data_IF_205336906955
#
_entry.id   IF_205336906955
#
_cell.length_a   1.000
_cell.length_b   1.000
_cell.length_c   1.000
_cell.angle_alpha   90.00
_cell.angle_beta   90.00
_cell.angle_gamma   90.00
#
_symmetry.space_group_name_H-M   'P 1'
#
loop_
_entity.id
_entity.type
_entity.pdbx_description
1 polymer ?
#
# COMPACT_ATOMS: atom_id res chain seq x y z
N UNK A 1 -12.59 18.08 14.21
CA UNK A 1 -13.18 18.89 15.13
C UNK A 1 -11.85 18.63 16.22
N UNK A 2 -11.95 17.16 16.56
CA UNK A 2 -11.15 16.78 17.77
C UNK A 2 -9.19 16.74 17.22
N UNK A 3 -8.87 17.10 16.21
CA UNK A 3 -7.51 17.66 15.94
C UNK A 3 -7.15 18.94 16.34
N UNK A 4 -8.24 19.80 16.03
CA UNK A 4 -8.24 21.12 16.31
C UNK A 4 -8.30 21.37 17.89
N UNK A 5 -9.20 21.00 18.60
CA UNK A 5 -9.31 20.80 20.12
C UNK A 5 -7.95 20.21 20.57
N UNK A 6 -7.28 19.50 20.09
CA UNK A 6 -6.22 19.16 20.39
C UNK A 6 -4.82 19.81 20.42
N UNK A 7 -4.84 20.60 19.36
CA UNK A 7 -3.85 21.76 18.50
C UNK A 7 -3.95 22.86 20.08
N UNK A 8 -5.68 23.70 19.87
CA UNK A 8 -6.07 24.29 20.83
C UNK A 8 -5.24 24.45 22.65
N UNK A 9 -6.01 23.22 23.09
CA UNK A 9 -5.57 22.45 24.15
C UNK A 9 -3.63 22.53 24.35
N UNK A 10 -2.94 21.86 23.30
CA UNK A 10 -1.19 22.00 23.36
C UNK A 10 -0.72 23.20 23.68
N UNK A 11 -1.35 24.30 22.33
CA UNK A 11 -1.04 25.55 22.48
C UNK A 11 -1.25 26.18 23.92
N UNK A 12 -2.43 25.98 24.85
CA UNK A 12 -2.76 26.93 25.65
C UNK A 12 -1.98 26.05 27.00
N UNK A 13 -1.78 24.68 26.67
CA UNK A 13 -0.80 24.17 27.89
C UNK A 13 0.44 24.57 27.96
N UNK A 14 1.22 24.49 26.54
CA UNK A 14 2.26 25.04 26.49
C UNK A 14 2.81 26.25 26.56
N UNK A 15 1.62 27.15 25.99
CA UNK A 15 2.21 28.44 26.10
C UNK A 15 2.63 28.67 24.95
N UNK A 16 3.08 27.98 23.49
CA UNK A 16 3.80 28.33 22.28
C UNK A 16 3.39 27.62 21.55
N UNK A 17 3.20 27.49 20.02
CA UNK A 17 2.81 26.63 19.31
C UNK A 17 4.42 26.19 18.50
N UNK A 18 4.71 25.09 18.49
CA UNK A 18 5.68 24.70 17.79
C UNK A 18 4.91 23.69 16.97
N UNK A 19 5.13 24.05 15.81
CA UNK A 19 4.28 23.48 14.68
C UNK A 19 3.81 21.82 14.50
N UNK A 20 4.80 21.56 14.25
CA UNK A 20 5.27 20.00 13.79
C UNK A 20 5.29 19.13 15.06
N UNK A 21 5.62 19.37 16.22
CA UNK A 21 5.52 18.92 16.99
C UNK A 21 3.58 19.17 17.78
N UNK A 22 3.17 20.02 17.76
CA UNK A 22 1.80 20.00 18.30
C UNK A 22 1.13 19.16 17.54
N UNK A 23 1.45 19.85 15.97
CA UNK A 23 0.24 18.90 15.11
C UNK A 23 0.54 17.39 14.96
N UNK A 24 1.70 16.84 15.45
CA UNK A 24 2.03 15.36 15.70
C UNK A 24 1.03 14.88 16.29
N UNK A 25 1.47 15.23 18.00
CA UNK A 25 0.67 14.80 19.22
C UNK A 25 -0.66 15.38 19.07
N UNK A 26 -1.07 16.61 18.35
CA UNK A 26 -2.64 16.80 18.27
C UNK A 26 -3.11 15.39 17.21
N UNK A 27 -2.59 15.53 16.13
CA UNK A 27 -3.13 14.24 15.37
C UNK A 27 -2.88 13.34 16.12
N UNK A 28 -2.07 12.69 16.70
CA UNK A 28 -1.61 11.48 17.75
C UNK A 28 -3.10 11.09 18.55
N UNK A 29 -3.57 11.92 19.09
CA UNK A 29 -4.54 12.09 20.14
C UNK A 29 -5.72 11.84 19.72
N UNK A 30 -6.20 13.08 18.60
CA UNK A 30 -7.24 12.49 17.93
C UNK A 30 -7.29 11.57 17.45
N UNK A 31 -5.95 10.84 17.07
CA UNK A 31 -6.28 9.80 16.02
C UNK A 31 -6.94 8.44 16.57
N UNK A 32 -6.55 8.62 18.37
CA UNK A 32 -6.68 7.51 19.23
C UNK A 32 -7.59 7.64 19.97
N UNK A 33 -8.23 9.09 19.75
CA UNK A 33 -9.79 8.93 20.52
C UNK A 33 -10.74 8.48 19.20
N UNK A 34 -10.58 9.32 18.05
CA UNK A 34 -11.45 8.80 16.81
C UNK A 34 -11.52 6.95 16.70
N UNK A 35 -10.69 6.66 16.95
CA UNK A 35 -10.55 5.14 16.20
C UNK A 35 -11.78 4.36 17.33
N UNK A 36 -11.77 4.62 17.89
CA UNK A 36 -12.89 4.15 19.43
C UNK A 36 -14.24 3.98 18.62
N UNK A 37 -14.83 5.52 18.09
CA UNK A 37 -16.30 5.83 17.09
C UNK A 37 -16.41 4.71 16.68
N UNK A 38 -15.28 3.52 15.74
CA UNK A 38 -15.01 2.80 14.66
C UNK A 38 -15.69 1.49 15.36
N UNK A 39 -16.25 1.04 14.90
CA UNK A 39 -16.78 -0.59 15.29
C UNK A 39 -15.41 -1.60 15.32
N UNK A 40 -14.92 -2.32 16.50
CA UNK A 40 -14.45 -2.76 16.59
C UNK A 40 -13.68 -4.14 15.48
N UNK A 41 -14.58 -4.31 14.48
CA UNK A 41 -13.92 -5.35 13.37
C UNK A 41 -13.39 -4.40 12.42
N UNK A 42 -13.49 -3.17 12.26
CA UNK A 42 -13.10 -1.92 11.38
C UNK A 42 -11.66 -1.71 12.01
N UNK A 43 -11.29 -1.92 13.16
CA UNK A 43 -10.23 -0.88 13.55
C UNK A 43 -9.21 -1.49 13.00
N UNK A 44 -9.25 -2.80 12.83
CA UNK A 44 -7.56 -3.91 12.35
C UNK A 44 -7.83 -3.17 11.17
N UNK A 45 -8.51 -3.25 10.35
CA UNK A 45 -8.47 -3.00 8.54
C UNK A 45 -8.47 -1.21 8.72
N UNK A 46 -8.36 -0.32 9.20
CA UNK A 46 -8.42 1.15 9.46
C UNK A 46 -6.54 0.98 9.75
N UNK A 47 -6.32 0.43 10.52
CA UNK A 47 -4.80 0.71 11.27
C UNK A 47 -4.53 0.29 9.93
N UNK A 48 -4.18 -0.81 9.62
CA UNK A 48 -3.09 -1.45 8.11
C UNK A 48 -3.81 -0.26 6.90
N UNK A 49 -4.70 0.33 6.52
CA UNK A 49 -4.70 1.05 5.69
C UNK A 49 -4.14 1.95 6.10
N UNK A 50 -4.22 3.03 7.45
CA UNK A 50 -3.09 4.13 7.34
C UNK A 50 -2.14 3.96 7.66
N UNK A 51 -1.26 3.05 8.19
CA UNK A 51 -0.40 2.52 8.10
C UNK A 51 0.78 2.45 6.74
N UNK A 52 -0.22 2.04 6.15
CA UNK A 52 -0.08 2.31 4.46
C UNK A 52 0.25 3.30 3.79
N UNK A 53 -0.98 4.21 4.10
CA UNK A 53 -0.82 5.74 3.91
C UNK A 53 0.40 6.71 4.26
N UNK A 54 0.56 6.18 5.72
CA UNK A 54 1.48 6.78 6.69
C UNK A 54 3.26 6.26 5.55
N UNK A 55 3.21 4.97 5.51
CA UNK A 55 4.55 4.78 4.47
C UNK A 55 5.16 5.41 3.37
N UNK A 56 3.85 5.76 2.27
CA UNK A 56 3.83 6.52 1.28
C UNK A 56 4.27 7.79 1.70
N UNK A 57 3.87 8.55 2.93
CA UNK A 57 4.30 9.80 3.08
C UNK A 57 5.46 9.64 3.28
N UNK A 58 5.90 8.96 3.97
CA UNK A 58 7.55 9.06 4.74
C UNK A 58 8.17 8.88 3.89
N UNK A 59 8.13 8.04 3.10
CA UNK A 59 8.70 7.61 1.72
C UNK A 59 9.15 9.20 0.56
N UNK A 60 7.76 9.70 0.46
CA UNK A 60 7.63 10.86 -0.27
C UNK A 60 8.78 12.00 0.51
N UNK A 61 8.04 12.08 1.40
CA UNK A 61 9.41 13.04 2.72
C UNK A 61 10.70 12.63 2.47
N UNK A 62 11.00 11.73 2.61
CA UNK A 62 12.59 10.60 2.44
C UNK A 62 13.15 11.43 0.89
N UNK A 63 12.16 11.35 -0.02
CA UNK A 63 12.74 11.19 -1.47
C UNK A 63 12.82 12.57 -1.72
N UNK A 64 11.79 14.07 -1.27
CA UNK A 64 11.97 15.19 -1.41
C UNK A 64 13.34 15.67 -0.57
N UNK A 65 13.98 14.75 0.59
CA UNK A 65 15.43 15.36 0.91
C UNK A 65 16.26 14.72 0.50
N UNK A 66 16.53 13.59 -0.72
CA UNK A 66 17.46 12.89 -1.31
C UNK A 66 18.32 12.04 0.00
N UNK A 67 17.48 11.40 0.73
CA UNK A 67 17.72 10.67 1.66
C UNK A 67 17.54 9.01 1.59
N UNK A 68 16.75 8.69 0.43
CA UNK A 68 16.43 7.31 -0.09
C UNK A 68 16.70 7.67 -1.49
N UNK A 69 17.60 6.10 -2.29
CA UNK A 69 17.72 6.08 -3.54
C UNK A 69 16.78 5.54 -3.82
N UNK A 70 16.32 6.21 -5.08
CA UNK A 70 15.07 5.90 -6.10
C UNK A 70 15.05 4.57 -6.95
N UNK A 71 15.14 3.48 -6.47
CA UNK A 71 15.72 1.97 -7.23
C UNK A 71 14.80 2.17 -8.46
N UNK A 72 15.61 1.65 -9.61
CA UNK A 72 14.45 2.02 -11.09
C UNK A 72 13.46 0.24 -10.84
N UNK A 73 12.32 0.49 -11.74
CA UNK A 73 10.96 -0.50 -11.34
C UNK A 73 11.23 -1.16 -9.81
N UNK A 74 11.68 -0.61 -8.60
CA UNK A 74 11.57 -0.77 -6.95
C UNK A 74 10.07 -1.43 -6.82
N UNK A 75 9.12 -0.83 -7.36
CA UNK A 75 7.92 -1.22 -7.19
C UNK A 75 7.51 -3.22 -7.49
N UNK A 76 8.16 -3.76 -8.65
CA UNK A 76 8.21 -4.61 -9.39
C UNK A 76 8.57 -5.55 -8.50
N UNK A 77 9.93 -5.34 -7.80
CA UNK A 77 10.95 -6.14 -7.53
C UNK A 77 9.85 -6.49 -5.57
N UNK A 78 9.68 -4.99 -4.86
CA UNK A 78 8.69 -4.89 -3.87
C UNK A 78 7.68 -6.25 -3.89
N UNK A 79 6.87 -6.12 -5.23
CA UNK A 79 5.80 -6.94 -5.34
C UNK A 79 6.28 -8.23 -5.68
N UNK A 80 7.17 -8.47 -6.09
CA UNK A 80 8.18 -9.74 -6.31
C UNK A 80 8.03 -10.49 -5.15
N UNK A 81 9.35 -9.78 -4.44
CA UNK A 81 9.50 -10.47 -3.03
C UNK A 81 8.44 -10.35 -2.34
N UNK A 82 7.47 -9.79 -2.42
CA UNK A 82 6.18 -10.03 -1.03
C UNK A 82 5.29 -11.08 -1.51
N UNK A 83 4.97 -11.07 -2.97
CA UNK A 83 4.14 -12.36 -3.27
C UNK A 83 4.71 -13.95 -3.45
N UNK A 84 6.33 -13.63 -3.38
CA UNK A 84 6.45 -14.70 -2.64
C UNK A 84 6.99 -15.44 -1.55
N UNK A 85 7.13 -14.10 -1.10
CA UNK A 85 7.15 -14.74 0.81
C UNK A 85 6.08 -15.27 1.40
N UNK A 86 4.59 -14.67 0.71
CA UNK A 86 3.23 -14.81 0.87
C UNK A 86 2.66 -15.66 0.66
N UNK A 87 2.92 -15.95 -0.59
CA UNK A 87 2.47 -17.39 -1.30
C UNK A 87 3.16 -18.74 -0.13
N UNK A 88 4.42 -18.33 0.26
CA UNK A 88 4.93 -19.28 0.92
C UNK A 88 4.46 -19.52 2.60
N UNK A 89 4.30 -18.50 2.69
CA UNK A 89 3.55 -18.28 4.30
C UNK A 89 2.27 -19.37 3.83
N UNK A 90 1.55 -18.96 2.84
CA UNK A 90 0.38 -19.78 2.47
C UNK A 90 0.33 -21.19 2.53
N UNK A 91 1.41 -21.28 2.11
CA UNK A 91 1.58 -23.18 1.78
C UNK A 91 2.52 -23.57 2.81
N UNK A 92 3.11 -23.05 3.99
CA UNK A 92 3.08 -23.08 5.47
C UNK A 92 2.11 -23.12 6.35
N UNK A 93 0.90 -22.68 6.18
CA UNK A 93 -0.18 -22.02 7.14
C UNK A 93 -1.40 -22.32 6.05
N UNK A 94 -1.75 -23.16 6.48
CA UNK A 94 -3.16 -23.67 5.21
C UNK A 94 -4.57 -23.20 5.93
N UNK A 95 -4.60 -22.34 7.27
CA UNK A 95 -5.26 -22.18 8.17
C UNK A 95 -5.35 -20.77 7.77
N UNK A 96 -4.47 -20.14 7.17
CA UNK A 96 -4.76 -18.23 7.23
C UNK A 96 -6.31 -18.38 6.64
N UNK A 97 -6.93 -17.39 6.93
CA UNK A 97 -8.54 -17.00 6.47
C UNK A 97 -8.67 -15.18 5.88
N UNK A 98 -7.79 -14.93 5.17
CA UNK A 98 -7.77 -13.33 4.59
C UNK A 98 -8.14 -13.81 2.97
N UNK A 99 -9.04 -12.18 3.25
CA UNK A 99 -9.28 -12.22 1.71
C UNK A 99 -8.79 -12.26 0.88
N UNK A 100 -7.11 -11.96 0.77
CA UNK A 100 -6.38 -11.95 0.17
C UNK A 100 -6.08 -13.31 -0.35
N UNK A 101 -5.43 -13.95 1.01
CA UNK A 101 -5.35 -15.47 0.60
C UNK A 101 -6.32 -16.32 -0.28
N UNK A 102 -7.82 -15.83 -0.05
CA UNK A 102 -8.71 -16.49 -0.56
C UNK A 102 -8.50 -16.13 -2.26
N UNK A 103 -8.41 -15.10 -2.76
CA UNK A 103 -7.97 -14.81 -4.12
C UNK A 103 -6.92 -14.78 -4.68
N UNK A 104 -5.64 -15.17 -3.85
CA UNK A 104 -4.34 -15.93 -4.52
C UNK A 104 -4.72 -17.35 -4.81
N UNK A 105 -5.71 -18.48 -3.65
CA UNK A 105 -5.45 -19.45 -3.90
C UNK A 105 -6.76 -19.69 -4.68
N UNK A 106 -7.49 -18.80 -4.90
CA UNK A 106 -8.56 -19.20 -6.97
C UNK A 106 -7.45 -19.03 -7.68
N UNK A 107 -6.87 -17.56 -7.79
CA UNK A 107 -5.93 -17.29 -9.20
C UNK A 107 -4.72 -18.36 -9.37
N UNK A 108 -4.03 -19.09 -8.15
CA UNK A 108 -3.14 -19.17 -8.84
C UNK A 108 -2.94 -20.90 -8.32
N UNK A 109 -4.67 -21.62 -7.80
CA UNK A 109 -4.74 -22.64 -8.15
C UNK A 109 -5.19 -23.48 -6.28
N UNK A 110 -5.87 -23.86 -5.80
CA UNK A 110 -6.14 -24.25 -4.46
C UNK A 110 -5.01 -25.45 -4.14
N UNK A 111 -5.26 -26.54 -5.42
CA UNK A 111 -4.26 -27.28 -5.36
C UNK A 111 -3.13 -27.34 -5.25
N UNK A 112 -2.29 -26.03 -5.45
CA UNK A 112 -1.11 -26.04 -5.19
C UNK A 112 -0.56 -25.60 -4.29
N UNK A 113 -1.16 -25.24 -3.20
CA UNK A 113 -1.06 -25.46 -1.70
C UNK A 113 -1.33 -26.27 -0.90
N UNK A 114 -2.09 -27.37 -1.21
CA UNK A 114 -2.49 -28.55 -0.55
C UNK A 114 -1.33 -29.27 -0.60
N UNK A 115 -1.11 -30.44 0.40
CA UNK A 115 -0.15 -31.28 0.46
C UNK A 115 -0.44 -32.38 0.02
N UNK A 116 0.82 -32.88 -0.90
CA UNK A 116 0.00 -33.82 -1.81
C UNK A 116 -1.11 -35.19 -1.25
N UNK A 117 -2.27 -35.84 -2.30
CA UNK A 117 -2.96 -36.28 -1.52
C UNK A 117 -2.41 -37.64 -0.97
N UNK A 118 -2.73 -38.55 0.21
CA UNK A 118 -1.83 -39.57 1.10
C UNK A 118 -2.47 -40.68 -0.35
N UNK A 119 -1.17 -41.12 -1.21
CA UNK A 119 -1.33 -41.91 -2.18
C UNK A 119 -1.28 -43.15 -1.18
N UNK A 120 -2.67 -43.92 -1.21
CA UNK A 120 -2.26 -45.80 -1.16
C UNK A 120 -2.16 -46.22 -2.03
N UNK A 121 -0.75 -47.11 -1.60
CA UNK A 121 -0.26 -48.48 -2.66
C UNK A 121 -0.98 -48.54 -3.89
N UNK A 122 -0.13 -47.41 -5.21
CA UNK A 122 -0.71 -47.75 -6.25
C UNK A 122 0.68 -47.56 -7.06
N UNK A 123 1.75 -48.53 -7.27
CA UNK A 123 3.20 -47.99 -7.82
C UNK A 123 2.86 -47.84 -9.35
N UNK A 124 1.73 -47.46 -9.90
CA UNK A 124 2.01 -47.32 -11.16
C UNK A 124 1.69 -45.94 -11.86
N UNK A 125 2.65 -45.56 -12.08
CA UNK A 125 3.02 -44.08 -12.88
C UNK A 125 3.16 -42.98 -12.09
N UNK A 126 4.70 -43.03 -11.54
CA UNK A 126 4.68 -41.27 -10.95
C UNK A 126 5.03 -40.12 -11.87
N UNK A 127 3.44 -39.49 -12.26
CA UNK A 127 3.86 -38.36 -12.29
C UNK A 127 4.73 -37.45 -11.59
N UNK A 128 5.08 -36.94 -11.94
CA UNK A 128 5.23 -35.43 -11.48
C UNK A 128 4.20 -34.54 -10.74
N UNK A 129 3.69 -34.67 -11.63
CA UNK A 129 2.47 -32.95 -11.61
C UNK A 129 0.88 -33.48 -11.49
N UNK A 130 0.52 -33.41 -10.22
CA UNK A 130 -0.88 -33.83 -9.76
C UNK A 130 -2.08 -33.10 -10.66
N UNK A 131 -1.90 -32.49 -11.87
CA UNK A 131 -3.07 -32.47 -12.87
C UNK A 131 -3.39 -32.88 -13.96
N UNK A 132 -4.78 -33.18 -14.15
CA UNK A 132 -5.56 -33.81 -15.35
C UNK A 132 -5.28 -33.45 -16.49
N UNK A 133 -3.94 -33.72 -17.56
CA UNK A 133 -3.53 -33.27 -18.88
C UNK A 133 -1.93 -32.67 -18.81
N UNK A 134 -1.72 -32.15 -20.11
CA UNK A 134 -0.51 -31.68 -20.04
C UNK A 134 0.25 -30.33 -19.28
N UNK A 135 1.58 -30.23 -18.67
CA UNK A 135 1.67 -28.72 -17.74
C UNK A 135 1.37 -27.69 -18.56
N UNK A 136 1.17 -27.15 -19.99
CA UNK A 136 1.01 -26.70 -20.51
C UNK A 136 -0.64 -25.82 -20.91
N UNK A 137 -1.02 -26.77 -20.80
CA UNK A 137 -2.71 -27.08 -20.94
C UNK A 137 -3.09 -26.53 -19.54
N UNK A 138 -2.62 -26.95 -18.40
CA UNK A 138 -2.72 -26.22 -17.00
C UNK A 138 -2.54 -25.18 -16.54
N UNK A 139 -1.44 -24.71 -17.25
CA UNK A 139 -1.31 -23.52 -17.23
C UNK A 139 -1.87 -22.22 -18.03
N UNK A 140 -1.74 -22.79 -19.04
CA UNK A 140 -2.91 -22.02 -20.63
C UNK A 140 -4.42 -22.03 -19.38
N UNK A 141 -5.23 -22.72 -19.28
CA UNK A 141 -6.25 -22.90 -18.79
C UNK A 141 -6.63 -22.32 -17.31
N UNK A 142 -5.09 -21.99 -16.82
CA UNK A 142 -4.92 -21.31 -15.30
C UNK A 142 -5.04 -19.24 -15.71
N UNK A 143 -4.04 -19.31 -16.68
CA UNK A 143 -4.10 -17.78 -16.95
C UNK A 143 -5.13 -17.49 -18.07
N UNK A 144 -5.77 -18.05 -18.51
CA UNK A 144 -7.02 -17.34 -19.49
C UNK A 144 -8.01 -16.43 -18.77
N UNK A 145 -8.37 -17.15 -17.75
CA UNK A 145 -9.47 -16.37 -16.78
C UNK A 145 -9.27 -15.10 -16.53
N UNK A 146 -8.38 -15.00 -15.45
CA UNK A 146 -7.18 -13.60 -14.78
C UNK A 146 -6.57 -12.24 -15.99
N UNK A 147 -6.18 -13.29 -17.31
CA UNK A 147 -6.48 -12.43 -18.38
C UNK A 147 -7.45 -11.80 -19.03
N UNK A 148 -8.21 -12.70 -19.00
CA UNK A 148 -9.76 -11.68 -19.64
C UNK A 148 -10.05 -11.00 -18.26
N UNK A 149 -10.53 -11.37 -17.24
CA UNK A 149 -10.88 -10.55 -16.02
C UNK A 149 -9.59 -8.66 -15.90
N UNK A 150 -8.89 -9.28 -16.14
CA UNK A 150 -7.84 -8.01 -16.01
C UNK A 150 -8.12 -7.54 -16.85
N UNK A 151 -8.35 -7.62 -18.62
CA UNK A 151 -8.70 -6.88 -19.54
C UNK A 151 -10.37 -6.33 -19.60
N UNK A 152 -11.00 -6.88 -19.22
CA UNK A 152 -12.23 -6.81 -19.35
C UNK A 152 -12.85 -5.67 -18.11
N UNK A 153 -12.18 -5.35 -16.97
CA UNK A 153 -12.46 -4.72 -16.11
C UNK A 153 -11.69 -3.19 -16.56
N UNK A 154 -10.60 -3.24 -17.41
CA UNK A 154 -9.86 -1.43 -17.65
C UNK A 154 -10.65 -1.39 -19.05
N UNK A 155 -10.95 -2.22 -19.86
CA UNK A 155 -12.04 -2.09 -21.25
C UNK A 155 -13.47 -1.31 -20.37
N UNK A 156 -13.72 -1.43 -19.73
CA UNK A 156 -15.74 -1.49 -19.18
C UNK A 156 -14.83 0.51 -18.52
N UNK A 157 -13.82 0.10 -17.68
CA UNK A 157 -13.50 1.42 -17.38
C UNK A 157 -13.19 2.56 -18.20
N UNK A 158 -12.47 2.46 -19.26
CA UNK A 158 -12.38 3.45 -20.59
C UNK A 158 -13.72 3.41 -21.20
N UNK A 159 -15.07 2.73 -21.46
CA UNK A 159 -16.05 2.82 -22.16
C UNK A 159 -16.51 3.34 -21.02
N UNK A 160 -16.59 3.84 -19.79
CA UNK A 160 -17.36 4.47 -18.81
C UNK A 160 -17.17 6.11 -18.84
N UNK A 161 -15.62 6.22 -19.90
CA UNK A 161 -15.36 7.40 -19.87
C UNK A 161 -16.13 8.51 -20.43
N UNK A 162 -17.00 9.53 -20.09
CA UNK A 162 -16.93 10.62 -20.94
C UNK A 162 -16.98 11.17 -22.45
N UNK A 163 -15.18 10.93 -22.18
CA UNK A 163 -14.32 11.53 -23.09
C UNK A 163 -14.55 10.62 -24.18
N UNK A 164 -14.58 9.59 -24.10
CA UNK A 164 -13.99 8.54 -25.10
C UNK A 164 -15.25 7.79 -26.06
N UNK A 165 -17.02 8.10 -25.61
CA UNK A 165 -17.91 7.48 -26.79
C UNK A 165 -17.89 7.69 -28.27
N UNK A 166 -16.76 8.41 -28.60
CA UNK A 166 -17.45 8.77 -30.05
C UNK A 166 -17.09 7.61 -30.71
N UNK A 167 -15.63 6.61 -30.46
CA UNK A 167 -14.93 6.01 -31.33
C UNK A 167 -14.23 4.33 -30.61
N UNK A 168 -15.18 3.41 -29.33
CA UNK A 168 -15.08 1.90 -28.78
C UNK A 168 -14.00 1.69 -29.60
N UNK A 169 -14.15 1.14 -30.82
CA UNK A 169 -13.76 0.46 -31.32
C UNK A 169 -11.66 0.85 -31.49
N UNK A 170 -11.29 1.79 -32.06
CA UNK A 170 -10.39 2.53 -32.10
C UNK A 170 -9.86 2.70 -30.59
N UNK A 171 -10.69 3.01 -29.82
CA UNK A 171 -9.84 2.88 -28.34
C UNK A 171 -9.20 1.40 -27.80
N UNK A 172 -10.06 0.13 -27.82
CA UNK A 172 -9.72 -0.64 -27.85
C UNK A 172 -8.97 -1.28 -28.11
N UNK A 173 -8.18 -0.81 -29.07
CA UNK A 173 -7.04 -1.42 -30.32
C UNK A 173 -6.02 -0.85 -30.37
N UNK A 174 -6.39 0.71 -29.85
CA UNK A 174 -5.13 1.59 -29.78
C UNK A 174 -4.32 2.41 -28.76
N UNK A 175 -5.17 1.89 -27.78
CA UNK A 175 -5.24 2.51 -26.25
C UNK A 175 -5.14 0.82 -25.52
N UNK A 176 -4.83 -0.34 -26.00
CA UNK A 176 -5.35 -1.04 -25.62
C UNK A 176 -4.76 -1.51 -24.23
N UNK A 177 -5.45 -2.06 -23.40
CA UNK A 177 -5.30 -2.09 -22.03
C UNK A 177 -4.78 -3.66 -21.67
N UNK A 178 -3.60 -4.33 -22.75
CA UNK A 178 -3.00 -5.12 -22.40
C UNK A 178 -2.12 -5.56 -20.81
N UNK A 179 -1.88 -4.23 -20.49
CA UNK A 179 -1.17 -4.44 -19.38
C UNK A 179 -1.53 -5.28 -17.70
N UNK A 180 -2.89 -4.70 -17.57
CA UNK A 180 -3.48 -5.35 -16.59
C UNK A 180 -3.73 -6.91 -17.00
N UNK A 181 -4.15 -7.07 -17.89
CA UNK A 181 -4.49 -8.81 -18.17
C UNK A 181 -3.43 -9.50 -18.38
N UNK A 182 -1.85 -8.86 -18.95
CA UNK A 182 -1.17 -9.34 -19.06
C UNK A 182 0.15 -9.87 -17.49
N UNK A 183 -0.62 -8.98 -16.81
CA UNK A 183 0.11 -9.34 -15.37
C UNK A 183 -0.98 -10.35 -14.59
N UNK A 184 -1.75 -10.02 -14.63
CA UNK A 184 -3.17 -11.09 -13.85
C UNK A 184 -2.95 -12.63 -14.57
N UNK A 185 -2.57 -12.63 -15.86
CA UNK A 185 -2.82 -13.76 -16.56
C UNK A 185 -0.75 -14.18 -16.75
N UNK A 186 -0.23 -13.38 -16.94
CA UNK A 186 1.05 -13.87 -16.65
C UNK A 186 1.72 -14.32 -15.39
N UNK A 187 1.21 -13.63 -14.25
CA UNK A 187 1.23 -14.23 -12.72
C UNK A 187 1.11 -15.38 -12.69
N UNK A 188 0.00 -15.87 -12.97
CA UNK A 188 -0.66 -16.99 -12.85
C UNK A 188 0.39 -18.36 -14.08
N UNK A 189 0.35 -17.71 -15.09
CA UNK A 189 1.21 -18.59 -15.78
C UNK A 189 2.19 -19.07 -15.36
N UNK A 190 3.11 -17.83 -14.90
CA UNK A 190 4.57 -18.25 -14.49
C UNK A 190 4.86 -18.24 -13.30
N UNK A 191 3.68 -18.08 -12.18
CA UNK A 191 3.73 -19.32 -11.57
C UNK A 191 3.85 -20.78 -11.74
N UNK A 192 2.51 -21.40 -12.12
CA UNK A 192 1.60 -22.45 -12.57
C UNK A 192 3.41 -23.54 -13.64
N UNK A 193 3.58 -22.55 -14.60
CA UNK A 193 4.68 -23.03 -15.39
C UNK A 193 6.02 -23.12 -15.07
N UNK A 194 6.55 -21.79 -13.67
CA UNK A 194 7.85 -22.37 -13.05
C UNK A 194 7.77 -23.72 -12.27
N UNK A 195 6.36 -24.02 -11.45
CA UNK A 195 6.21 -25.14 -10.43
C UNK A 195 6.45 -26.22 -11.07
N UNK A 196 5.73 -26.70 -12.14
CA UNK A 196 5.31 -27.71 -13.19
C UNK A 196 6.80 -28.15 -13.61
N UNK A 197 7.59 -27.01 -13.94
CA UNK A 197 9.33 -27.04 -14.06
C UNK A 197 10.20 -27.32 -12.98
N UNK A 198 9.77 -26.89 -11.74
CA UNK A 198 10.51 -27.07 -10.89
C UNK A 198 9.90 -28.78 -10.82
N UNK A 199 8.95 -29.56 -10.55
CA UNK A 199 8.39 -30.82 -9.99
C UNK A 199 9.18 -31.65 -10.95
N UNK A 200 9.26 -31.38 -12.49
CA UNK A 200 9.87 -32.07 -13.34
C UNK A 200 11.24 -32.33 -13.00
N UNK A 201 12.13 -31.20 -12.32
CA UNK A 201 13.75 -31.52 -12.31
C UNK A 201 13.82 -31.74 -11.25
N UNK A 202 13.23 -31.39 -10.35
CA UNK A 202 13.86 -32.48 -9.46
C UNK A 202 12.80 -33.30 -8.47
N UNK A 203 12.14 -33.88 -9.06
CA UNK A 203 11.19 -35.16 -8.58
C UNK A 203 10.26 -35.03 -7.59
N UNK A 204 11.12 -34.11 -6.55
CA UNK A 204 10.16 -34.22 -5.37
C UNK A 204 9.35 -33.06 -4.68
N UNK A 205 8.43 -32.56 -4.63
CA UNK A 205 7.42 -31.27 -3.77
C UNK A 205 8.36 -30.59 -2.68
N UNK A 206 8.61 -29.63 -2.66
CA UNK A 206 9.33 -28.72 -1.42
C UNK A 206 8.46 -27.25 -1.57
N UNK A 207 8.36 -26.81 -0.46
CA UNK A 207 7.64 -25.76 -0.30
C UNK A 207 9.03 -24.48 -0.54
N UNK A 208 10.25 -24.29 -0.63
CA UNK A 208 10.64 -23.39 -1.29
C UNK A 208 10.67 -23.19 -2.78
N UNK A 209 10.10 -24.04 -3.59
CA UNK A 209 9.30 -24.26 -4.95
C UNK A 209 8.08 -23.11 -4.77
N UNK A 210 7.17 -23.22 -3.94
CA UNK A 210 6.44 -22.14 -3.83
C UNK A 210 6.90 -20.34 -3.96
N UNK A 211 8.07 -20.56 -3.21
CA UNK A 211 8.48 -19.05 -2.64
C UNK A 211 9.42 -18.88 -4.35
N UNK A 212 9.80 -19.63 -4.78
CA UNK A 212 10.52 -19.59 -6.34
C UNK A 212 9.28 -18.92 -7.41
N UNK A 213 8.31 -20.09 -7.32
CA UNK A 213 7.25 -19.28 -8.16
C UNK A 213 6.30 -18.65 -8.33
N UNK A 214 6.48 -18.05 -6.35
CA UNK A 214 5.78 -16.84 -6.43
C UNK A 214 6.56 -15.44 -6.67
N UNK A 215 8.02 -15.50 -6.53
CA UNK A 215 9.22 -14.61 -6.75
C UNK A 215 8.60 -14.02 -8.45
N UNK A 216 8.69 -15.62 -9.41
CA UNK A 216 8.84 -15.46 -10.91
C UNK A 216 7.29 -15.00 -11.02
N UNK A 217 6.24 -15.08 -10.72
CA UNK A 217 4.71 -15.15 -10.94
C UNK A 217 5.02 -13.53 -10.43
N UNK A 218 4.96 -12.10 -9.29
CA UNK A 218 5.31 -11.15 -8.96
C UNK A 218 6.28 -10.62 -10.25
N UNK A 219 7.05 -11.05 -10.75
CA UNK A 219 7.82 -9.89 -11.86
C UNK A 219 6.66 -9.62 -13.22
N UNK A 220 5.91 -10.64 -13.36
CA UNK A 220 4.67 -9.69 -14.04
C UNK A 220 4.11 -8.68 -14.18
N UNK A 221 4.50 -7.63 -12.79
CA UNK A 221 3.77 -6.85 -12.46
C UNK A 221 4.80 -5.45 -13.55
N UNK A 222 6.36 -6.26 -13.77
CA UNK A 222 6.45 -5.11 -14.97
C UNK A 222 5.81 -4.98 -15.95
N UNK A 223 4.78 -5.85 -16.48
CA UNK A 223 4.02 -5.73 -17.43
C UNK A 223 2.26 -4.24 -16.66
N UNK A 224 2.67 -4.10 -15.41
CA UNK A 224 1.61 -2.77 -15.36
C UNK A 224 1.97 -2.80 -14.11
N UNK A 225 3.24 -1.89 -13.59
CA UNK A 225 3.84 -0.98 -12.31
C UNK A 225 2.29 -0.49 -11.65
N UNK A 226 2.34 -1.13 -10.55
CA UNK A 226 1.69 0.22 -9.85
C UNK A 226 1.99 -0.02 -8.12
N UNK A 227 2.41 0.99 -7.77
CA UNK A 227 3.19 1.35 -6.56
C UNK A 227 2.35 1.15 -5.03
N UNK A 228 0.78 1.10 -5.25
CA UNK A 228 0.14 0.80 -4.64
C UNK A 228 -0.24 -0.51 -4.00
N UNK A 229 -0.38 -1.21 -5.10
CA UNK A 229 -0.33 -2.61 -5.35
C UNK A 229 0.83 -3.18 -4.79
N UNK A 230 1.87 -3.07 -4.66
CA UNK A 230 3.05 -3.45 -4.41
C UNK A 230 3.40 -3.08 -2.92
N UNK A 231 3.35 -1.95 -2.13
CA UNK A 231 3.21 -1.31 -0.49
C UNK A 231 1.87 -2.45 -0.11
N UNK A 232 1.06 -2.53 -0.95
CA UNK A 232 -0.64 -3.23 0.13
C UNK A 232 0.46 -4.98 -0.15
N UNK A 233 1.25 -5.13 -0.67
CA UNK A 233 1.26 -6.40 -0.45
C UNK A 233 2.23 -6.65 0.47
N UNK A 234 3.28 -5.54 0.15
CA UNK A 234 4.24 -5.37 1.36
C UNK A 234 3.82 -5.83 3.18
N UNK A 235 2.57 -4.97 3.07
CA UNK A 235 2.42 -4.30 4.39
C UNK A 235 1.36 -5.88 4.60
N UNK A 236 1.02 -6.27 3.72
CA UNK A 236 -0.21 -7.59 4.09
C UNK A 236 0.75 -8.99 4.21
N UNK A 237 1.96 -8.58 3.78
CA UNK A 237 3.05 -9.95 4.01
C UNK A 237 3.50 -9.54 5.85
N UNK A 238 3.69 -8.25 5.93
CA UNK A 238 4.00 -8.05 7.10
C UNK A 238 3.14 -8.37 8.21
N UNK A 239 1.83 -8.34 8.02
CA UNK A 239 0.78 -8.17 8.48
C UNK A 239 0.64 -9.98 8.87
N UNK A 240 1.16 -10.54 7.82
CA UNK A 240 0.87 -12.46 8.11
C UNK A 240 1.71 -12.98 8.75
N UNK A 241 3.55 -12.32 8.53
CA UNK A 241 4.60 -12.35 9.53
C UNK A 241 4.51 -12.17 10.80
N UNK A 242 3.96 -11.11 11.21
CA UNK A 242 3.44 -10.88 12.45
C UNK A 242 2.43 -11.57 13.59
N UNK A 243 1.55 -11.68 12.79
CA UNK A 243 0.53 -12.63 13.33
C UNK A 243 1.09 -13.93 13.34
N UNK A 244 1.84 -14.48 12.29
CA UNK A 244 2.47 -15.61 12.44
C UNK A 244 3.61 -16.09 13.71
N UNK A 245 4.49 -15.12 13.49
CA UNK A 245 5.49 -14.82 15.02
C UNK A 245 4.73 -14.57 16.17
N UNK A 246 3.56 -13.90 16.39
CA UNK A 246 3.03 -14.09 17.33
C UNK A 246 2.09 -14.86 18.12
N UNK A 247 1.67 -15.59 16.92
CA UNK A 247 1.11 -17.28 17.30
C UNK A 247 2.64 -18.36 18.32
N UNK A 248 3.73 -17.90 17.54
CA UNK A 248 4.39 -18.67 17.76
C UNK A 248 5.36 -18.51 19.34
N UNK A 249 4.73 -17.37 19.50
CA UNK A 249 5.47 -16.53 21.07
C UNK A 249 6.78 -16.03 21.29
N UNK A 250 7.20 -15.81 19.59
CA UNK A 250 8.45 -15.01 18.93
C UNK A 250 8.22 -13.36 19.39
N UNK A 251 6.99 -12.83 19.12
CA UNK A 251 6.61 -11.90 19.48
C UNK A 251 5.51 -11.26 20.69
N UNK A 252 5.26 -10.25 21.17
CA UNK A 252 4.72 -9.79 22.08
C UNK A 252 3.29 -9.76 21.11
N UNK A 253 2.08 -9.96 21.86
CA UNK A 253 0.83 -9.39 21.53
C UNK A 253 0.51 -8.02 22.15
N UNK A 254 0.77 -7.03 21.44
CA UNK A 254 0.86 -5.56 22.17
C UNK A 254 -1.29 -5.36 22.23
N UNK A 255 -1.61 -5.01 23.46
CA UNK A 255 -3.13 -4.98 23.96
C UNK A 255 -2.92 -3.00 23.04
N UNK A 256 -4.41 -3.34 22.55
CA UNK A 256 -4.43 -1.88 22.15
C UNK A 256 -3.85 -1.74 19.85
N UNK A 257 -3.22 -2.85 20.08
CA UNK A 257 -1.97 -2.62 18.67
C UNK A 257 -2.31 -1.57 18.01
N UNK A 258 -3.60 -2.27 16.94
CA UNK A 258 -4.20 -1.86 16.08
C UNK A 258 -4.33 -0.06 16.20
N UNK A 259 -5.19 0.26 17.68
CA UNK A 259 -4.83 1.59 17.84
C UNK A 259 -4.41 2.29 18.10
N UNK A 260 -2.64 2.09 18.30
CA UNK A 260 -1.86 2.52 18.68
C UNK A 260 -1.23 3.32 17.33
N UNK A 261 -1.27 1.95 16.23
CA UNK A 261 -0.64 2.04 14.89
C UNK A 261 -1.44 3.43 14.00
N UNK A 262 -2.50 3.32 14.08
CA UNK A 262 -3.64 4.22 13.30
C UNK A 262 -3.44 5.38 14.13
N UNK A 263 -2.95 5.47 15.37
CA UNK A 263 -3.11 6.58 16.06
C UNK A 263 -1.78 7.86 15.66
N UNK A 264 -0.81 6.88 16.05
CA UNK A 264 0.95 7.10 15.45
C UNK A 264 0.74 7.44 14.16
N UNK A 265 -0.31 6.56 12.96
CA UNK A 265 -0.16 6.64 11.35
C UNK A 265 -0.56 8.48 11.09
N UNK A 266 -1.98 8.89 12.01
CA UNK A 266 -2.94 9.82 12.08
C UNK A 266 -1.86 10.86 12.38
N UNK A 267 -0.83 10.95 13.45
CA UNK A 267 0.12 11.62 13.79
C UNK A 267 0.77 12.57 12.93
N UNK A 268 1.62 11.11 12.33
CA UNK A 268 2.58 11.31 11.31
C UNK A 268 1.89 12.15 9.76
N UNK A 269 0.60 11.78 9.65
CA UNK A 269 -0.13 12.15 8.28
C UNK A 269 -0.32 13.57 8.40
N UNK A 270 -0.56 13.89 9.61
CA UNK A 270 -1.47 15.23 9.77
C UNK A 270 -0.22 16.19 10.39
N UNK A 271 0.82 15.83 10.79
CA UNK A 271 2.30 16.64 10.84
C UNK A 271 2.59 16.84 9.47
N UNK A 272 2.70 15.96 8.70
CA UNK A 272 2.84 16.46 7.20
C UNK A 272 1.76 17.22 6.29
N UNK A 273 0.71 17.10 6.61
CA UNK A 273 -0.33 17.69 6.08
C UNK A 273 -0.35 19.19 6.57
N UNK A 274 -0.34 19.48 7.77
CA UNK A 274 0.63 20.71 7.95
C UNK A 274 1.82 21.45 7.57
N UNK A 275 2.94 20.62 7.57
CA UNK A 275 3.99 21.03 7.53
C UNK A 275 4.31 20.79 5.45
N UNK A 276 4.40 20.07 5.10
CA UNK A 276 4.66 19.36 4.09
C UNK A 276 3.69 18.75 3.06
N UNK A 277 2.38 19.37 2.47
CA UNK A 277 1.15 18.71 1.86
C UNK A 277 1.77 18.23 0.57
N UNK A 278 2.59 18.96 0.37
CA UNK A 278 2.95 18.34 -1.30
C UNK A 278 3.48 16.95 -1.23
N UNK A 279 4.08 16.44 -0.36
CA UNK A 279 4.22 15.09 0.03
C UNK A 279 3.51 14.34 0.13
N UNK A 280 1.98 14.43 -0.12
CA UNK A 280 0.83 13.96 0.23
C UNK A 280 -0.06 13.45 -0.77
N UNK A 281 -0.81 12.75 -1.31
CA UNK A 281 -1.77 12.71 -2.59
C UNK A 281 -2.25 13.62 -2.02
N UNK A 282 -2.47 14.52 -3.68
CA UNK A 282 -3.73 15.42 -3.78
C UNK A 282 -4.96 15.37 -3.07
N UNK A 283 -5.60 13.92 -3.50
CA UNK A 283 -6.62 13.54 -3.17
C UNK A 283 -7.09 14.08 -1.49
N UNK A 284 -6.15 13.16 -0.83
CA UNK A 284 -6.35 12.90 0.44
C UNK A 284 -5.94 14.03 1.18
N UNK A 285 -4.86 15.32 0.90
CA UNK A 285 -4.23 16.73 1.43
C UNK A 285 -6.32 17.40 1.14
N UNK A 286 -7.16 17.51 0.40
CA UNK A 286 -8.41 18.02 0.03
C UNK A 286 -9.29 16.80 0.94
N UNK A 287 -9.39 15.78 0.99
CA UNK A 287 -9.79 15.34 2.39
C UNK A 287 -9.49 15.91 3.61
N UNK A 288 -8.39 15.55 3.73
CA UNK A 288 -8.11 16.46 5.16
C UNK A 288 -8.28 17.82 5.66
N UNK A 289 -7.96 18.62 4.29
CA UNK A 289 -8.75 20.26 4.45
C UNK A 289 -10.37 20.15 4.43
N UNK A 290 -10.90 19.02 4.26
CA UNK A 290 -12.55 19.65 4.33
C UNK A 290 -13.06 19.02 5.70
N UNK A 291 -12.44 17.80 6.19
CA UNK A 291 -12.47 17.52 7.58
C UNK A 291 -12.12 18.60 8.80
N UNK A 292 -10.74 19.46 8.21
CA UNK A 292 -10.39 20.25 9.22
C UNK A 292 -11.32 21.73 8.62
N UNK A 293 -12.60 21.68 8.11
CA UNK A 293 -12.88 23.21 8.00
C UNK A 293 -12.79 23.78 7.13
N UNK A 294 -11.50 23.44 6.26
CA UNK A 294 -10.84 24.46 5.42
C UNK A 294 -9.55 25.43 6.53
N UNK A 295 -9.03 24.55 7.57
CA UNK A 295 -8.24 25.57 8.49
C UNK A 295 -7.01 24.99 7.93
N UNK A 296 -6.63 23.92 7.19
CA UNK A 296 -5.28 23.66 6.71
C UNK A 296 -4.64 24.14 5.81
N UNK A 297 -5.87 25.07 4.92
CA UNK A 297 -5.16 26.10 3.88
C UNK A 297 -4.62 27.42 4.64
N UNK A 298 -5.53 27.50 5.31
CA UNK A 298 -4.98 28.61 6.58
C UNK A 298 -3.64 28.77 7.43
N UNK A 299 -2.86 27.88 7.03
CA UNK A 299 -1.76 27.60 7.92
C UNK A 299 -0.71 28.69 7.12
N UNK A 300 0.26 29.72 8.14
CA UNK A 300 1.14 30.33 7.32
C UNK A 300 1.95 29.19 7.10
N UNK A 301 2.45 28.89 6.02
CA UNK A 301 3.88 27.76 5.80
C UNK A 301 4.85 29.30 5.86
N UNK A 302 5.09 30.07 5.53
CA UNK A 302 5.90 31.22 4.74
C UNK A 302 7.57 31.07 5.94
N UNK A 303 7.17 31.10 6.99
CA UNK A 303 8.14 30.77 8.27
C UNK A 303 8.84 29.63 7.93
N UNK A 304 8.21 28.12 7.59
CA UNK A 304 8.85 27.48 7.53
C UNK A 304 9.50 27.12 5.98
N UNK A 305 8.99 27.93 4.97
CA UNK A 305 10.00 27.98 3.63
C UNK A 305 11.28 28.09 3.74
N UNK A 306 11.82 29.44 4.82
CA UNK A 306 13.19 29.62 4.90
C UNK A 306 13.95 28.28 5.34
N UNK A 307 13.43 27.11 5.89
CA UNK A 307 14.00 25.78 6.01
C UNK A 307 14.23 25.06 4.84
N UNK A 308 13.82 26.06 3.60
CA UNK A 308 14.41 24.93 2.37
C UNK A 308 13.24 23.94 1.96
N UNK A 309 12.50 23.56 2.70
CA UNK A 309 11.37 21.87 2.34
C UNK A 309 10.22 22.84 1.25
N UNK A 310 10.19 23.54 0.63
CA UNK A 310 8.87 24.06 -0.28
C UNK A 310 7.60 24.05 0.45
N UNK A 311 7.41 24.43 1.33
CA UNK A 311 6.02 23.98 2.68
C UNK A 311 4.78 24.67 2.01
N UNK A 312 5.27 26.01 1.28
CA UNK A 312 4.51 26.97 0.84
C UNK A 312 3.50 26.22 -0.83
N UNK A 313 4.11 25.70 -1.61
CA UNK A 313 3.88 24.87 -2.79
C UNK A 313 2.03 24.99 -2.97
N UNK A 314 1.83 24.00 -2.31
CA UNK A 314 0.40 23.43 -2.47
C UNK A 314 -0.76 25.06 -2.06
N UNK A 315 -0.30 25.83 -1.03
CA UNK A 315 -1.17 27.36 -0.65
C UNK A 315 -0.32 28.10 -0.77
N UNK A 316 0.21 28.71 -1.72
CA UNK A 316 1.06 29.56 -1.81
C UNK A 316 0.37 31.27 -1.23
N UNK A 317 -0.64 31.08 -1.75
CA UNK A 317 -1.25 32.66 -1.43
C UNK A 317 -1.83 33.41 -0.35
N UNK A 318 -1.67 32.33 0.67
CA UNK A 318 -2.56 32.46 1.96
C UNK A 318 -1.23 33.23 2.96
N UNK A 319 -1.19 34.24 3.56
CA UNK A 319 -0.92 35.54 4.42
C UNK A 319 -1.40 36.25 5.58
N UNK A 320 -1.26 35.72 7.08
CA UNK A 320 -2.64 36.25 7.86
C UNK A 320 -1.80 37.68 7.76
N UNK A 321 -2.57 38.59 8.62
CA UNK A 321 -2.78 40.00 9.07
C UNK A 321 -1.97 39.42 10.16
N UNK A 322 -0.68 39.80 10.60
CA UNK A 322 0.01 40.26 11.69
C UNK A 322 0.44 41.55 12.05
N UNK A 323 0.06 41.58 13.70
CA UNK A 323 0.24 42.44 14.32
C UNK A 323 2.17 42.73 14.63
N UNK A 324 2.62 43.73 13.70
CA UNK A 324 4.23 43.93 13.83
C UNK A 324 5.30 43.56 15.16
N UNK A 325 4.00 44.35 16.36
CA UNK A 325 4.12 44.82 17.20
C UNK A 325 5.09 42.87 18.10
N UNK A 326 4.62 42.37 17.60
CA UNK A 326 4.49 40.82 18.24
C UNK A 326 4.81 39.86 17.51
N UNK A 327 6.13 39.77 16.40
CA UNK A 327 6.75 39.22 15.60
C UNK A 327 8.28 39.78 16.05
N UNK A 328 8.56 38.47 15.60
CA UNK A 328 9.93 38.89 16.07
C UNK A 328 10.86 39.28 14.94
N UNK A 329 11.93 40.37 15.17
CA UNK A 329 12.75 40.40 14.31
C UNK A 329 13.24 39.95 13.00
N UNK A 330 13.95 38.82 13.33
CA UNK A 330 14.39 37.65 12.15
C UNK A 330 13.46 37.25 11.48
N UNK A 331 11.81 36.82 11.96
CA UNK A 331 10.86 36.67 11.34
C UNK A 331 10.56 38.17 9.97
N UNK A 332 10.84 39.02 10.50
CA UNK A 332 10.48 40.56 9.60
C UNK A 332 11.20 40.33 8.37
N UNK A 333 12.85 40.48 8.95
CA UNK A 333 13.60 40.32 8.33
C UNK A 333 13.65 39.18 6.69
N UNK A 334 13.75 38.10 7.38
CA UNK A 334 13.83 36.69 6.36
C UNK A 334 12.13 36.55 5.59
N UNK A 335 10.91 36.85 6.49
CA UNK A 335 9.83 36.54 5.47
C UNK A 335 9.22 37.55 5.17
N UNK A 336 9.12 38.79 5.49
CA UNK A 336 8.43 40.04 5.20
C UNK A 336 9.34 40.98 4.17
N UNK A 337 10.11 40.72 4.04
CA UNK A 337 11.17 41.80 3.02
C UNK A 337 11.04 41.07 1.79
N UNK A 338 11.14 39.64 2.03
CA UNK A 338 11.31 38.98 0.85
C UNK A 338 10.13 38.17 -0.03
N UNK A 339 8.98 38.39 0.97
CA UNK A 339 7.83 37.74 0.48
C UNK A 339 6.76 38.67 -0.51
#
# INVERSE_FOLDING_TARGET
>A
MLFMFFICFLRWYVGKLYLQNSTFFAGLASGFFSIFVEHPSRRRVLSVYMLNQCSEIIYNVLRSRNMVMEVPHGEVLMFALSMGAFLYCMRLDNRLRDPVCKVLRLLMGKEEFLPPPDTGDSEDNIQPCHHDGGCLMHTAKGSALPFLGGYSVRALLLLLGRRLRRRPWLALIHQAPWGQGLFLGGAVALFRGSRCLLRQVCGHESPWQVLAGGLLAGLSMAASPNSTLALYMAWKLVEVLYCRAAKQGCVPTVPWGPEMLFALGTGVMMSCAVVEPHNMRPSYAKFLNNVTGDRLRQVNRHPLEILGFHCSSIYPDYFPKLDQRHVSRSFVERVLVWS
#
